data_IF_355791445885
#
_entry.id   IF_355791445885
#
_cell.length_a   1.000
_cell.length_b   1.000
_cell.length_c   1.000
_cell.angle_alpha   90.00
_cell.angle_beta   90.00
_cell.angle_gamma   90.00
#
_symmetry.space_group_name_H-M   'P 1'
#
loop_
_entity.id
_entity.type
_entity.pdbx_description
1 polymer ?
#
# COMPACT_ATOMS: atom_id res chain seq x y z
N UNK A 1 8.56 -5.21 -21.43
CA UNK A 1 8.66 -4.58 -19.55
C UNK A 1 8.74 -3.36 -19.34
N UNK A 2 7.52 -3.17 -18.50
CA UNK A 2 7.84 -1.95 -17.81
C UNK A 2 8.75 -1.63 -16.91
N UNK A 3 9.52 -1.25 -16.61
CA UNK A 3 10.56 -1.21 -15.89
C UNK A 3 10.02 -0.63 -14.41
N UNK A 4 9.45 -1.49 -13.39
CA UNK A 4 8.89 -1.01 -12.08
C UNK A 4 9.47 -0.67 -11.31
N UNK A 5 8.72 0.80 -11.10
CA UNK A 5 10.05 1.63 -10.33
C UNK A 5 9.51 1.46 -8.93
N UNK A 6 10.79 0.96 -8.35
CA UNK A 6 10.61 1.17 -6.60
C UNK A 6 10.73 2.30 -5.84
N UNK A 7 9.59 2.48 -4.94
CA UNK A 7 9.63 3.93 -4.04
C UNK A 7 9.73 3.66 -3.06
N UNK A 8 11.05 4.36 -2.40
CA UNK A 8 11.42 4.38 -0.92
C UNK A 8 10.27 4.64 -0.04
N UNK A 9 9.57 4.18 1.43
CA UNK A 9 8.85 4.95 1.78
C UNK A 9 8.59 6.55 2.03
N UNK A 10 9.83 7.35 1.66
CA UNK A 10 9.63 8.94 1.95
C UNK A 10 9.32 9.11 0.27
N UNK A 11 9.48 8.82 -0.34
CA UNK A 11 8.92 8.93 -2.12
C UNK A 11 7.31 8.80 -1.83
N UNK A 12 6.83 8.00 -1.08
CA UNK A 12 5.46 7.61 -1.15
C UNK A 12 4.97 8.37 0.21
N UNK A 13 4.97 8.93 0.94
CA UNK A 13 4.81 9.87 1.31
C UNK A 13 5.20 11.37 1.06
N UNK A 14 5.84 11.35 0.37
CA UNK A 14 5.28 12.66 -0.75
C UNK A 14 4.53 12.93 -1.43
N UNK A 15 4.56 11.56 -2.16
CA UNK A 15 3.37 11.44 -3.04
C UNK A 15 1.92 11.29 -2.59
N UNK A 16 1.40 10.90 -1.36
CA UNK A 16 0.44 10.92 -0.82
C UNK A 16 -0.08 11.70 0.34
N UNK A 17 1.05 12.26 0.90
CA UNK A 17 0.65 13.57 1.96
C UNK A 17 0.47 12.61 3.35
N UNK A 18 0.81 10.92 3.48
CA UNK A 18 0.32 10.59 4.23
C UNK A 18 2.19 10.24 5.35
N UNK A 19 1.85 10.21 7.01
CA UNK A 19 2.81 10.27 7.45
C UNK A 19 3.28 8.45 6.96
N UNK A 20 4.42 8.56 7.78
CA UNK A 20 5.70 7.24 7.96
C UNK A 20 4.74 6.85 8.81
N UNK A 21 4.19 7.17 9.96
CA UNK A 21 3.08 6.15 10.93
C UNK A 21 2.23 5.59 10.21
N UNK A 22 1.39 6.34 9.32
CA UNK A 22 0.21 6.05 8.73
C UNK A 22 0.61 4.78 7.91
N UNK A 23 1.98 5.27 6.64
CA UNK A 23 2.14 3.72 5.85
C UNK A 23 2.47 2.48 6.90
N UNK A 24 3.26 3.06 7.70
CA UNK A 24 3.76 1.98 8.76
C UNK A 24 2.53 0.73 9.40
N UNK A 25 1.61 1.48 9.35
CA UNK A 25 0.22 1.46 9.91
C UNK A 25 -0.39 0.17 9.44
N UNK A 26 -0.30 0.91 8.20
CA UNK A 26 -1.06 0.18 6.44
C UNK A 26 -0.20 -0.90 6.43
N UNK A 27 0.45 -1.09 6.12
CA UNK A 27 1.70 -2.14 6.29
C UNK A 27 1.52 -3.16 7.09
N UNK A 28 1.68 -3.06 8.17
CA UNK A 28 1.84 -3.76 9.53
C UNK A 28 0.03 -4.85 9.21
N UNK A 29 -0.42 -3.61 8.72
CA UNK A 29 -2.05 -4.02 8.53
C UNK A 29 -2.12 -4.69 7.50
N UNK A 30 -1.47 -5.11 6.85
CA UNK A 30 -1.73 -5.77 5.99
C UNK A 30 -2.68 -5.14 4.63
N UNK A 31 -2.77 -3.94 4.78
CA UNK A 31 -3.35 -3.12 3.51
C UNK A 31 -2.42 -2.66 2.27
N UNK A 32 -1.35 -2.86 2.52
CA UNK A 32 -0.46 -2.44 1.67
C UNK A 32 0.73 -3.66 1.89
N UNK A 33 1.88 -3.52 0.75
CA UNK A 33 2.61 -4.79 0.56
C UNK A 33 3.54 -4.08 0.28
N UNK A 34 5.21 -4.56 0.68
CA UNK A 34 5.93 -4.31 0.35
C UNK A 34 6.54 -4.77 -0.78
N UNK A 35 7.04 -4.66 -2.11
CA UNK A 35 7.84 -5.09 -3.07
C UNK A 35 8.76 -5.87 -3.00
N UNK A 36 9.98 -5.29 -2.43
CA UNK A 36 11.11 -5.50 -2.34
C UNK A 36 11.86 -4.67 -0.67
N UNK A 37 12.96 -5.21 -0.65
CA UNK A 37 13.55 -4.74 0.76
C UNK A 37 15.00 -4.30 -0.14
N UNK A 38 15.51 -3.25 0.09
CA UNK A 38 16.96 -2.97 0.11
C UNK A 38 17.88 -4.14 0.72
N UNK A 39 19.31 -3.64 0.55
CA UNK A 39 20.23 -4.71 1.24
C UNK A 39 20.27 -3.89 2.63
N UNK A 40 20.24 -2.63 3.01
CA UNK A 40 19.88 -2.14 4.30
C UNK A 40 18.93 -2.24 4.94
N UNK A 41 17.45 -2.82 4.85
CA UNK A 41 16.71 -3.43 5.37
C UNK A 41 15.24 -2.40 5.17
N UNK A 42 15.65 -1.27 4.51
CA UNK A 42 14.19 -0.33 3.80
C UNK A 42 13.37 -1.02 2.89
N UNK A 43 12.31 -0.75 3.44
CA UNK A 43 10.67 -1.04 2.12
C UNK A 43 11.01 -0.37 1.28
N UNK A 44 11.04 -1.10 0.28
CA UNK A 44 10.82 -1.01 -1.00
C UNK A 44 9.51 -1.27 -1.85
N UNK A 45 8.60 0.00 -2.19
CA UNK A 45 7.07 -0.36 -2.57
C UNK A 45 6.91 -0.25 -4.24
N UNK A 46 6.32 -0.62 -4.97
CA UNK A 46 5.84 -0.79 -6.14
C UNK A 46 4.57 0.15 -6.22
N UNK A 47 4.54 0.98 -7.68
CA UNK A 47 3.42 1.36 -7.90
C UNK A 47 1.92 1.45 -7.72
N UNK A 48 1.59 0.45 -7.52
CA UNK A 48 0.24 -0.30 -7.08
C UNK A 48 0.17 0.03 -5.85
N UNK A 49 0.81 0.56 -4.67
CA UNK A 49 1.04 1.32 -3.80
C UNK A 49 -0.45 2.13 -3.31
N UNK A 50 -0.02 3.02 -4.35
CA UNK A 50 -0.63 4.48 -4.49
C UNK A 50 -1.97 4.61 -4.60
N UNK A 51 -2.59 3.04 -5.73
CA UNK A 51 -4.00 3.06 -5.98
C UNK A 51 -4.55 2.07 -4.43
N UNK A 52 -3.63 1.82 -4.24
CA UNK A 52 -4.32 0.42 -2.89
C UNK A 52 -4.46 1.92 -2.12
N UNK A 53 -3.32 3.01 -1.55
CA UNK A 53 -3.62 3.57 -0.81
C UNK A 53 -4.52 4.74 -0.91
N UNK A 54 -5.21 4.91 -2.53
CA UNK A 54 -6.13 5.90 -2.65
C UNK A 54 -7.74 5.00 -2.45
N UNK A 55 -7.57 3.95 -2.25
CA UNK A 55 -8.60 2.47 -2.04
C UNK A 55 -8.68 2.69 -0.63
N UNK A 56 -7.64 2.66 0.45
CA UNK A 56 -8.10 2.67 1.81
C UNK A 56 -8.37 3.88 2.09
N UNK A 57 -8.23 5.40 1.60
CA UNK A 57 -8.77 6.39 1.60
C UNK A 57 -10.71 6.06 1.71
N UNK A 58 -10.73 6.02 0.38
CA UNK A 58 -12.18 6.11 0.08
C UNK A 58 -13.41 4.75 0.74
N UNK A 59 -12.22 4.02 1.66
CA UNK A 59 -12.99 3.36 1.99
C UNK A 59 -13.30 3.13 3.71
N UNK A 60 -12.31 4.12 4.04
CA UNK A 60 -12.05 5.02 4.78
C UNK A 60 -13.08 5.82 4.98
N UNK A 61 -13.46 7.29 4.30
CA UNK A 61 -14.35 7.38 4.52
C UNK A 61 -15.81 7.22 4.05
N UNK A 62 -16.18 6.09 3.70
CA UNK A 62 -17.57 5.42 3.81
C UNK A 62 -17.65 4.59 5.40
N UNK A 63 -16.98 4.82 6.08
CA UNK A 63 -16.64 4.10 7.68
C UNK A 63 -16.22 2.74 7.62
N UNK A 64 -16.03 2.14 6.78
CA UNK A 64 -15.06 0.76 6.57
C UNK A 64 -14.17 0.33 7.89
N UNK A 65 -14.33 -0.55 8.37
CA UNK A 65 -13.25 -0.58 9.49
C UNK A 65 -12.41 -1.06 8.53
N UNK A 66 -10.62 -1.47 9.21
CA UNK A 66 -9.31 -1.47 8.62
C UNK A 66 -9.81 -2.85 8.47
N UNK A 67 -10.43 -4.17 9.06
CA UNK A 67 -10.53 -5.27 9.14
C UNK A 67 -11.45 -5.52 7.05
N UNK A 68 -12.62 -5.03 7.56
CA UNK A 68 -13.55 -5.06 6.22
C UNK A 68 -12.22 -4.71 5.19
N UNK A 69 -11.91 -3.48 5.29
CA UNK A 69 -10.81 -2.99 4.01
C UNK A 69 -9.90 -3.93 3.81
N UNK A 70 -9.74 -4.46 4.67
CA UNK A 70 -8.50 -5.63 3.75
C UNK A 70 -9.17 -6.62 3.26
N UNK A 71 -9.66 -7.19 3.82
CA UNK A 71 -10.90 -8.53 3.13
C UNK A 71 -11.49 -7.87 1.75
N UNK A 72 -11.77 -6.66 1.37
CA UNK A 72 -12.02 -6.14 0.08
C UNK A 72 -10.46 -6.30 -0.80
N UNK A 73 -9.80 -5.26 -0.20
CA UNK A 73 -8.34 -5.84 -1.25
C UNK A 73 -7.72 -6.71 -1.40
N UNK A 74 -7.76 -7.83 -0.27
CA UNK A 74 -7.51 -9.26 -0.65
C UNK A 74 -8.06 -10.06 -1.58
N UNK A 75 -9.52 -9.73 -1.73
CA UNK A 75 -10.21 -10.21 -2.47
C UNK A 75 -9.69 -9.53 -4.49
N UNK A 76 -9.44 -8.25 -4.24
CA UNK A 76 -9.62 -8.07 -5.52
C UNK A 76 -7.60 -8.17 -6.20
N UNK A 77 -7.21 -8.52 -5.37
CA UNK A 77 -6.01 -8.69 -4.91
C UNK A 77 -5.56 -10.46 -5.64
N UNK A 78 -6.24 -11.19 -5.54
CA UNK A 78 -6.77 -12.67 -5.79
C UNK A 78 -7.64 -12.67 -7.09
N UNK A 79 -8.55 -11.42 -7.48
CA UNK A 79 -9.07 -11.85 -9.18
C UNK A 79 -7.84 -11.23 -10.33
N UNK A 80 -7.04 -10.49 -9.75
CA UNK A 80 -6.25 -9.81 -10.37
C UNK A 80 -5.06 -10.80 -11.15
N UNK A 81 -4.90 -12.16 -10.17
CA UNK A 81 -4.35 -13.17 -10.76
C UNK A 81 -4.54 -14.54 -11.29
N UNK A 82 -6.27 -14.41 -11.36
CA UNK A 82 -6.74 -15.44 -12.48
C UNK A 82 -6.96 -14.97 -13.87
#
# INVERSE_FOLDING_TARGET
MKREKLYKIGEVMEYTGLSRQTIHNYTVASLISEARRTPSGHRLYDESVFDRLEKVKILQSKNYTLIQIRRILEQESQEKKS
#
